data_IF_219580859635
#
_entry.id   IF_219580859635
#
_cell.length_a   1.000
_cell.length_b   1.000
_cell.length_c   1.000
_cell.angle_alpha   90.00
_cell.angle_beta   90.00
_cell.angle_gamma   90.00
#
_symmetry.space_group_name_H-M   'P 1'
#
loop_
_entity.id
_entity.type
_entity.pdbx_description
1 polymer ?
#
# COMPACT_ATOMS: atom_id res chain seq x y z
N UNK A 1 3.70 77.75 -0.08
CA UNK A 1 5.47 78.27 -0.08
C UNK A 1 5.60 76.54 0.40
N UNK A 2 6.26 75.65 -0.33
CA UNK A 2 8.00 75.67 -0.37
C UNK A 2 7.92 74.16 0.57
N UNK A 3 8.42 73.50 0.01
CA UNK A 3 9.47 73.09 -1.51
C UNK A 3 10.57 72.11 -0.01
N UNK A 4 10.56 70.83 -0.40
CA UNK A 4 12.16 70.43 -0.61
C UNK A 4 11.92 69.14 -1.26
N UNK A 5 12.41 69.07 -2.63
CA UNK A 5 12.76 67.45 -3.00
C UNK A 5 13.93 66.83 -3.00
N UNK A 6 14.35 65.37 -3.03
CA UNK A 6 15.63 65.03 -3.87
C UNK A 6 15.83 64.38 -2.97
N UNK A 7 16.45 62.53 -2.99
CA UNK A 7 16.42 62.07 -4.01
C UNK A 7 16.69 60.72 -4.37
N UNK A 8 16.22 59.76 -5.07
CA UNK A 8 16.77 58.98 -6.15
C UNK A 8 18.11 57.91 -6.14
N UNK A 9 17.04 56.04 -6.21
CA UNK A 9 17.84 55.41 -6.49
C UNK A 9 17.04 54.42 -7.06
N UNK A 10 16.80 53.62 -8.42
CA UNK A 10 16.25 53.02 -9.19
C UNK A 10 16.64 51.64 -8.91
N UNK A 11 15.76 50.83 -8.52
CA UNK A 11 15.95 49.16 -9.11
C UNK A 11 14.66 48.88 -10.18
N UNK A 12 15.70 47.66 -11.07
CA UNK A 12 14.60 47.40 -11.89
C UNK A 12 13.36 46.62 -11.98
N UNK A 13 12.62 46.93 -12.14
CA UNK A 13 11.10 45.74 -12.25
C UNK A 13 11.16 44.75 -12.98
N UNK A 14 11.74 43.63 -12.11
CA UNK A 14 11.80 42.38 -12.77
C UNK A 14 10.46 42.05 -12.32
N UNK A 15 9.94 41.49 -13.97
CA UNK A 15 8.46 40.72 -13.84
C UNK A 15 8.74 39.71 -13.89
N UNK A 16 9.01 38.70 -12.87
CA UNK A 16 8.65 37.42 -12.62
C UNK A 16 8.63 36.89 -11.22
N UNK A 17 7.85 36.81 -10.45
CA UNK A 17 7.36 36.56 -9.30
C UNK A 17 7.19 34.65 -9.56
N UNK A 18 7.81 34.25 -9.98
CA UNK A 18 8.25 32.28 -10.53
C UNK A 18 8.60 32.01 -8.93
N UNK A 19 7.18 31.58 -8.31
CA UNK A 19 7.06 30.37 -7.64
C UNK A 19 8.32 29.40 -7.47
N UNK A 20 9.18 29.23 -6.66
CA UNK A 20 9.64 27.80 -6.96
C UNK A 20 9.51 26.47 -7.08
N UNK A 21 8.40 26.03 -8.43
CA UNK A 21 8.77 24.56 -8.11
C UNK A 21 7.67 23.89 -7.31
N UNK A 22 6.59 23.58 -7.97
CA UNK A 22 5.37 22.57 -7.86
C UNK A 22 5.90 21.24 -7.84
N UNK A 23 7.08 20.54 -7.90
CA UNK A 23 7.55 18.91 -7.88
C UNK A 23 7.22 18.66 -6.98
N UNK A 24 7.64 19.17 -5.70
CA UNK A 24 7.22 18.58 -4.27
C UNK A 24 6.27 17.78 -3.99
N UNK A 25 5.00 18.91 -4.64
CA UNK A 25 3.76 18.75 -4.12
C UNK A 25 3.01 17.61 -5.23
N UNK A 26 3.61 17.57 -6.33
CA UNK A 26 3.33 16.79 -7.71
C UNK A 26 3.60 15.43 -7.16
N UNK A 27 5.59 15.08 -6.76
CA UNK A 27 5.37 13.82 -6.26
C UNK A 27 4.65 13.83 -4.91
N UNK A 28 4.41 14.43 -4.18
CA UNK A 28 3.45 13.87 -3.03
C UNK A 28 1.96 13.30 -3.38
N UNK A 29 1.41 14.04 -4.41
CA UNK A 29 0.27 13.65 -4.84
C UNK A 29 0.39 12.49 -5.44
N UNK A 30 1.67 12.48 -6.74
CA UNK A 30 1.85 11.23 -7.57
C UNK A 30 1.98 9.94 -6.21
N UNK A 31 2.72 9.92 -5.37
CA UNK A 31 3.01 9.22 -4.12
C UNK A 31 1.36 8.77 -3.81
N UNK A 32 0.77 9.85 -3.11
CA UNK A 32 -0.80 9.97 -2.78
C UNK A 32 -1.58 8.65 -3.68
N UNK A 33 -1.79 9.02 -4.56
CA UNK A 33 -2.74 9.01 -6.06
C UNK A 33 -2.17 7.27 -6.73
N UNK A 34 -0.86 7.04 -5.85
CA UNK A 34 -0.54 5.17 -6.05
C UNK A 34 -0.55 4.74 -5.13
N UNK A 35 -0.77 5.09 -3.95
CA UNK A 35 -1.35 4.19 -2.49
C UNK A 35 0.39 3.90 -2.03
N UNK A 36 1.34 4.34 -2.00
CA UNK A 36 2.59 4.81 -1.04
C UNK A 36 3.58 3.49 -1.89
N UNK A 37 3.82 2.98 -3.21
CA UNK A 37 4.07 2.32 -3.95
C UNK A 37 4.37 3.12 -4.81
N UNK A 38 5.94 3.64 -4.13
CA UNK A 38 6.80 4.43 -4.81
C UNK A 38 7.39 3.54 -6.34
N UNK A 39 6.44 4.43 -7.28
CA UNK A 39 7.04 3.76 -8.74
C UNK A 39 8.83 4.61 -8.83
N UNK A 40 9.75 3.37 -9.02
CA UNK A 40 10.89 4.06 -9.46
C UNK A 40 10.45 4.88 -10.46
N UNK A 41 11.29 5.77 -10.94
CA UNK A 41 10.99 6.85 -12.25
C UNK A 41 12.19 5.67 -13.48
N UNK A 42 11.68 4.77 -13.81
CA UNK A 42 12.78 3.68 -14.35
C UNK A 42 12.35 2.94 -15.12
N UNK A 43 11.28 3.10 -15.32
CA UNK A 43 10.56 2.31 -16.69
C UNK A 43 11.12 3.00 -17.66
N UNK A 44 12.51 3.19 -18.23
CA UNK A 44 13.07 3.19 -19.59
C UNK A 44 14.47 4.43 -19.40
N UNK A 45 15.38 4.25 -19.60
CA UNK A 45 15.85 3.71 -21.13
C UNK A 45 16.30 2.27 -21.22
N UNK A 46 16.28 1.72 -22.15
CA UNK A 46 17.25 0.69 -23.19
C UNK A 46 18.54 1.39 -22.67
N UNK A 47 19.41 0.37 -22.32
CA UNK A 47 20.83 0.76 -22.95
C UNK A 47 21.43 0.01 -24.18
N UNK A 48 21.46 1.18 -25.35
CA UNK A 48 21.80 0.79 -26.49
C UNK A 48 23.00 1.68 -26.33
N UNK A 49 24.24 0.20 -26.88
CA UNK A 49 25.79 1.11 -27.57
C UNK A 49 26.70 0.53 -26.44
N UNK A 50 26.90 -1.12 -26.47
CA UNK A 50 28.65 -1.04 -26.87
C UNK A 50 28.90 -2.51 -27.40
N UNK A 51 28.81 -2.63 -28.68
CA UNK A 51 29.91 -3.81 -29.58
C UNK A 51 30.48 -5.12 -28.72
N UNK A 52 30.04 -6.30 -28.84
CA UNK A 52 30.86 -7.37 -29.69
C UNK A 52 30.03 -8.91 -30.14
N UNK A 53 29.98 -9.40 -31.00
CA UNK A 53 29.06 -9.68 -31.85
C UNK A 53 28.78 -11.22 -31.89
N UNK A 54 27.91 -12.10 -32.44
CA UNK A 54 27.53 -13.20 -33.55
C UNK A 54 26.46 -13.94 -32.86
N UNK A 55 25.70 -14.31 -33.72
CA UNK A 55 24.84 -15.33 -34.45
C UNK A 55 23.65 -15.67 -33.34
N UNK A 56 22.34 -15.66 -33.64
CA UNK A 56 21.39 -15.96 -35.31
C UNK A 56 20.64 -15.90 -35.51
N UNK A 57 19.54 -15.06 -35.94
CA UNK A 57 18.86 -15.44 -36.97
C UNK A 57 17.04 -15.93 -36.17
N UNK A 58 16.13 -15.48 -36.00
CA UNK A 58 15.24 -15.36 -37.07
C UNK A 58 13.86 -13.87 -36.84
N UNK A 59 13.71 -13.41 -38.06
CA UNK A 59 12.77 -12.31 -37.95
C UNK A 59 11.30 -12.32 -37.47
N UNK A 60 11.04 -10.89 -37.54
CA UNK A 60 9.45 -10.37 -37.50
C UNK A 60 9.20 -9.02 -37.59
N UNK A 61 8.42 -8.53 -38.52
CA UNK A 61 8.68 -7.24 -39.09
C UNK A 61 7.98 -5.70 -38.03
N UNK A 62 9.02 -5.01 -38.30
CA UNK A 62 8.86 -3.75 -37.70
C UNK A 62 7.79 -3.12 -37.94
N UNK A 63 6.44 -3.05 -37.33
CA UNK A 63 5.54 -1.88 -37.14
C UNK A 63 5.46 -0.45 -36.34
N UNK A 64 5.38 0.25 -36.72
CA UNK A 64 5.62 1.95 -36.55
C UNK A 64 5.02 1.72 -34.66
N UNK A 65 6.06 2.15 -33.57
CA UNK A 65 5.07 2.45 -32.43
C UNK A 65 4.56 3.93 -31.94
N UNK A 66 3.52 4.43 -32.50
CA UNK A 66 2.92 5.89 -31.89
C UNK A 66 3.17 5.63 -30.49
N UNK A 67 2.98 6.92 -30.00
CA UNK A 67 2.91 6.75 -28.22
C UNK A 67 1.93 6.02 -27.54
N UNK A 68 1.65 5.25 -27.12
CA UNK A 68 0.97 3.99 -26.65
C UNK A 68 1.14 4.86 -25.29
N UNK A 69 -0.23 5.46 -25.23
CA UNK A 69 -0.65 6.42 -23.53
C UNK A 69 -0.86 5.04 -22.99
N UNK A 70 -0.32 5.59 -21.51
CA UNK A 70 -0.88 4.37 -20.53
C UNK A 70 -1.78 5.08 -20.00
N UNK A 71 -3.10 4.05 -20.08
CA UNK A 71 -4.67 4.73 -19.00
C UNK A 71 -3.89 4.34 -17.46
N UNK A 72 -4.98 5.40 -17.04
CA UNK A 72 -5.03 5.09 -15.68
C UNK A 72 -4.00 5.85 -14.23
N UNK A 73 -3.35 6.37 -14.90
CA UNK A 73 -2.04 7.19 -14.05
C UNK A 73 -3.00 8.87 -13.86
N UNK A 74 -4.40 8.99 -13.86
CA UNK A 74 -4.86 10.24 -13.67
C UNK A 74 -6.30 9.63 -13.34
N UNK A 75 -7.35 10.35 -12.29
CA UNK A 75 -8.64 9.68 -11.48
C UNK A 75 -9.23 9.55 -12.94
N UNK A 76 -10.24 9.08 -12.42
CA UNK A 76 -11.34 8.67 -13.68
C UNK A 76 -12.36 9.51 -14.52
N UNK A 77 -12.53 10.69 -13.52
CA UNK A 77 -13.00 12.12 -13.95
C UNK A 77 -12.48 12.78 -14.78
N UNK A 78 -11.05 12.46 -15.05
CA UNK A 78 -10.14 13.71 -15.42
C UNK A 78 -9.50 12.49 -16.92
N UNK A 79 -9.97 11.03 -16.78
CA UNK A 79 -9.35 10.38 -17.60
C UNK A 79 -10.19 10.61 -19.10
N UNK A 80 -10.09 10.36 -20.28
CA UNK A 80 -10.97 10.74 -21.47
C UNK A 80 -11.27 9.39 -21.62
N UNK A 81 -10.69 8.58 -21.49
CA UNK A 81 -10.47 6.96 -22.26
C UNK A 81 -11.96 6.50 -20.72
N UNK A 82 -12.31 7.47 -19.96
CA UNK A 82 -12.81 6.92 -18.94
C UNK A 82 -14.64 6.93 -19.27
N UNK A 83 -15.10 7.78 -20.28
CA UNK A 83 -16.27 8.50 -20.77
C UNK A 83 -16.96 7.52 -21.83
N UNK A 84 -15.65 6.38 -22.12
CA UNK A 84 -16.46 5.32 -23.05
C UNK A 84 -16.64 4.12 -21.68
N UNK A 85 -16.71 4.01 -20.84
CA UNK A 85 -17.18 2.92 -19.82
C UNK A 85 -18.49 3.08 -19.46
N UNK A 86 -19.09 1.71 -19.57
CA UNK A 86 -20.29 1.76 -18.94
C UNK A 86 -20.71 2.25 -18.17
N UNK A 87 -22.51 3.30 -17.98
CA UNK A 87 -22.50 4.16 -17.04
C UNK A 87 -22.67 4.11 -15.80
N UNK A 88 -22.89 2.69 -15.26
CA UNK A 88 -23.42 2.26 -14.16
C UNK A 88 -21.55 2.46 -13.05
N UNK A 89 -20.81 1.63 -14.14
CA UNK A 89 -19.59 1.36 -13.77
C UNK A 89 -18.86 2.61 -13.46
N UNK A 90 -18.99 3.68 -14.79
CA UNK A 90 -18.24 5.07 -14.13
C UNK A 90 -18.98 5.77 -13.08
N UNK A 91 -20.05 5.70 -12.90
CA UNK A 91 -20.33 6.40 -11.63
C UNK A 91 -20.39 5.71 -10.33
N UNK A 92 -20.03 4.54 -10.02
CA UNK A 92 -19.35 3.79 -9.17
C UNK A 92 -18.13 3.85 -8.96
N UNK A 93 -17.34 4.36 -10.14
CA UNK A 93 -15.56 4.32 -9.78
C UNK A 93 -15.53 5.69 -9.27
N UNK A 94 -16.28 6.93 -9.93
CA UNK A 94 -16.49 8.09 -9.31
C UNK A 94 -16.29 8.32 -7.68
N UNK A 95 -17.98 7.42 -7.43
CA UNK A 95 -17.97 8.04 -6.01
C UNK A 95 -16.63 7.31 -5.08
N UNK A 96 -16.29 6.15 -6.03
CA UNK A 96 -14.73 5.07 -5.39
C UNK A 96 -13.85 6.27 -4.61
N UNK A 97 -13.56 7.22 -5.65
CA UNK A 97 -12.55 8.24 -5.63
C UNK A 97 -12.88 9.89 -4.61
N UNK A 98 -14.10 9.64 -4.18
CA UNK A 98 -14.17 10.38 -3.16
C UNK A 98 -13.60 10.15 -1.77
N UNK A 99 -13.54 11.23 -0.85
CA UNK A 99 -12.70 10.64 0.79
C UNK A 99 -13.95 10.00 1.92
N UNK A 100 -15.17 10.26 1.34
CA UNK A 100 -16.30 10.37 2.48
C UNK A 100 -16.20 8.49 2.35
N UNK A 101 -16.30 7.51 3.43
CA UNK A 101 -16.04 6.57 3.78
C UNK A 101 -17.37 6.11 3.68
N UNK A 102 -18.90 6.38 3.70
CA UNK A 102 -20.48 5.74 3.46
C UNK A 102 -20.86 6.22 2.09
N UNK A 103 -20.29 7.41 1.39
CA UNK A 103 -20.12 6.89 0.08
C UNK A 103 -19.28 5.77 -1.02
N UNK A 104 -18.26 5.53 -0.38
CA UNK A 104 -17.32 4.56 -1.08
C UNK A 104 -17.83 3.07 -0.13
N UNK A 105 -18.31 2.80 0.77
CA UNK A 105 -18.88 1.96 1.10
C UNK A 105 -20.40 1.52 -0.05
N UNK A 106 -21.39 2.10 -0.05
CA UNK A 106 -22.72 2.14 -1.07
C UNK A 106 -22.16 2.07 -2.40
N UNK A 107 -20.79 2.42 -2.73
CA UNK A 107 -19.94 2.36 -3.98
C UNK A 107 -20.02 0.78 -4.23
N UNK A 108 -18.77 0.22 -3.53
CA UNK A 108 -18.11 -1.24 -3.09
C UNK A 108 -19.47 -1.96 -3.32
N UNK A 109 -20.60 -2.02 -2.74
CA UNK A 109 -22.01 -2.77 -2.08
C UNK A 109 -22.32 -3.02 -3.66
N UNK A 110 -22.56 -1.75 -4.44
CA UNK A 110 -23.15 -1.19 -5.93
C UNK A 110 -21.92 -2.34 -6.78
N UNK A 111 -21.02 -1.55 -6.73
CA UNK A 111 -19.78 -2.92 -7.73
C UNK A 111 -19.72 -4.20 -7.68
N UNK A 112 -20.20 -4.43 -6.55
CA UNK A 112 -19.92 -5.67 -5.87
C UNK A 112 -21.22 -6.74 -6.59
N UNK A 113 -22.24 -5.91 -6.49
CA UNK A 113 -23.85 -6.57 -7.04
C UNK A 113 -23.78 -6.51 -8.71
N UNK A 114 -22.76 -5.65 -9.11
CA UNK A 114 -23.00 -5.23 -10.48
C UNK A 114 -22.15 -6.22 -11.43
N UNK A 115 -21.21 -7.05 -10.10
CA UNK A 115 -20.31 -7.87 -10.83
C UNK A 115 -20.81 -9.54 -10.21
N UNK A 116 -22.01 -9.55 -9.84
CA UNK A 116 -22.70 -10.76 -9.76
C UNK A 116 -23.00 -11.13 -11.29
N UNK A 117 -23.20 -12.64 -11.15
CA UNK A 117 -24.18 -13.14 -12.79
C UNK A 117 -24.56 -13.36 -11.82
N UNK A 118 -26.30 -12.23 -12.97
CA UNK A 118 -27.51 -12.24 -12.74
C UNK A 118 -28.14 -13.89 -12.90
N UNK A 119 -28.78 -14.95 -11.43
CA UNK A 119 -29.09 -15.53 -11.91
C UNK A 119 -30.72 -15.43 -11.63
N UNK A 120 -31.16 -14.55 -11.65
CA UNK A 120 -32.71 -14.42 -11.57
C UNK A 120 -33.05 -12.87 -11.91
N UNK A 121 -33.81 -12.97 -13.44
CA UNK A 121 -34.21 -12.38 -14.18
C UNK A 121 -34.25 -10.81 -13.68
N UNK A 122 -33.93 -9.57 -13.01
CA UNK A 122 -33.97 -8.70 -12.47
C UNK A 122 -33.15 -7.43 -13.47
N UNK A 123 -32.46 -8.22 -13.87
CA UNK A 123 -31.86 -6.73 -14.56
C UNK A 123 -30.24 -7.69 -15.93
N UNK A 124 -30.72 -7.20 -16.83
CA UNK A 124 -29.14 -7.96 -18.27
C UNK A 124 -28.31 -8.09 -17.04
N UNK A 125 -27.31 -9.04 -17.06
CA UNK A 125 -26.22 -9.36 -16.22
C UNK A 125 -25.37 -8.23 -17.31
N UNK A 126 -24.20 -7.47 -16.24
CA UNK A 126 -23.39 -6.46 -17.18
C UNK A 126 -21.78 -7.34 -17.74
N UNK A 127 -21.98 -6.97 -19.33
CA UNK A 127 -21.28 -7.50 -20.34
C UNK A 127 -19.54 -7.72 -19.48
N UNK A 128 -18.95 -8.76 -19.50
CA UNK A 128 -17.80 -8.97 -18.93
C UNK A 128 -17.02 -8.17 -19.94
N UNK A 129 -17.15 -7.81 -20.85
CA UNK A 129 -16.56 -6.37 -22.22
C UNK A 129 -16.43 -5.10 -21.09
N UNK A 130 -17.26 -5.04 -20.62
CA UNK A 130 -17.42 -3.91 -19.60
C UNK A 130 -16.63 -3.61 -18.22
N UNK A 131 -16.42 -5.27 -17.72
CA UNK A 131 -15.90 -4.97 -16.71
C UNK A 131 -13.80 -5.27 -17.06
N UNK A 132 -13.93 -5.55 -17.99
CA UNK A 132 -12.55 -5.56 -18.88
C UNK A 132 -12.27 -4.04 -19.18
N UNK A 133 -12.98 -3.42 -19.18
CA UNK A 133 -12.85 -2.09 -19.52
C UNK A 133 -12.14 -1.21 -18.17
N UNK A 134 -12.72 -1.51 -17.28
CA UNK A 134 -12.44 -1.19 -15.63
C UNK A 134 -11.10 -1.25 -15.40
N UNK A 135 -10.47 -2.39 -15.71
CA UNK A 135 -8.92 -3.03 -15.60
C UNK A 135 -7.76 -1.72 -15.80
N UNK A 136 -7.61 -0.96 -16.91
CA UNK A 136 -6.82 0.26 -16.78
C UNK A 136 -6.63 1.29 -15.73
N UNK A 137 -8.26 1.43 -14.85
CA UNK A 137 -8.54 2.01 -13.48
C UNK A 137 -8.13 1.47 -12.37
N UNK A 138 -8.42 -0.08 -12.69
CA UNK A 138 -9.00 -0.77 -11.30
C UNK A 138 -7.22 -1.01 -10.64
N UNK A 139 -6.17 -1.03 -10.56
CA UNK A 139 -4.69 -0.76 -9.59
C UNK A 139 -5.03 0.07 -8.91
N UNK A 140 -4.98 1.39 -9.40
CA UNK A 140 -4.70 2.52 -8.76
C UNK A 140 -5.71 2.49 -7.79
N UNK A 141 -7.18 2.50 -7.82
CA UNK A 141 -8.62 2.16 -7.16
C UNK A 141 -8.57 1.34 -6.52
N UNK A 142 -8.50 0.21 -6.60
CA UNK A 142 -8.13 -0.94 -5.68
C UNK A 142 -6.71 -0.90 -4.77
N UNK A 143 -5.67 -0.53 -4.84
CA UNK A 143 -4.21 -0.74 -3.97
C UNK A 143 -4.73 1.02 -3.61
N UNK A 144 -5.67 1.81 -3.68
CA UNK A 144 -6.24 3.18 -2.30
C UNK A 144 -6.87 2.65 -1.52
N UNK A 145 -7.92 1.58 -1.94
CA UNK A 145 -8.98 1.51 -1.29
C UNK A 145 -8.35 0.24 0.21
N UNK A 146 -7.78 -0.46 -0.58
CA UNK A 146 -7.01 -2.15 0.18
C UNK A 146 -6.15 -1.01 1.42
N UNK A 147 -6.24 0.00 1.59
CA UNK A 147 -5.42 0.69 2.61
C UNK A 147 -6.30 1.73 2.98
N UNK A 148 -7.22 1.51 2.91
CA UNK A 148 -8.26 2.71 3.64
C UNK A 148 -8.77 2.82 5.12
N UNK A 149 -8.71 3.94 5.90
CA UNK A 149 -8.75 4.16 7.18
C UNK A 149 -9.77 2.92 7.53
N UNK A 150 -11.13 3.25 6.61
CA UNK A 150 -12.33 2.04 7.51
C UNK A 150 -12.51 1.17 7.31
N UNK A 151 -12.58 0.20 8.16
CA UNK A 151 -12.43 -1.12 7.80
C UNK A 151 -13.48 -2.50 6.87
N UNK A 152 -14.28 -1.50 6.80
CA UNK A 152 -15.70 -1.66 5.71
C UNK A 152 -15.43 -1.19 4.87
N UNK A 153 -14.73 -0.72 4.26
CA UNK A 153 -14.40 -0.07 3.26
C UNK A 153 -13.24 -0.84 2.90
N UNK A 154 -12.23 -1.19 3.74
CA UNK A 154 -11.21 -2.49 3.37
C UNK A 154 -11.84 -4.09 2.49
N UNK A 155 -12.79 -4.32 3.73
CA UNK A 155 -13.89 -5.60 3.66
C UNK A 155 -13.96 -5.71 2.09
N UNK A 156 -14.85 -4.73 1.81
CA UNK A 156 -15.81 -4.75 0.68
C UNK A 156 -15.35 -4.40 -0.34
N UNK A 157 -13.75 -3.83 -0.49
CA UNK A 157 -13.19 -3.53 -1.41
C UNK A 157 -12.55 -5.17 -1.60
N UNK A 158 -12.06 -5.97 -0.97
CA UNK A 158 -11.83 -7.55 -1.17
C UNK A 158 -12.53 -8.58 -1.90
N UNK A 159 -13.92 -8.24 -1.49
CA UNK A 159 -15.52 -8.67 -2.08
C UNK A 159 -15.43 -8.56 -3.42
N UNK A 160 -15.10 -6.86 -3.78
CA UNK A 160 -15.22 -6.07 -5.23
C UNK A 160 -14.06 -7.03 -6.26
N UNK A 161 -12.88 -6.72 -5.40
CA UNK A 161 -11.64 -7.63 -6.06
C UNK A 161 -11.78 -9.38 -6.34
N UNK A 162 -12.36 -9.63 -5.62
CA UNK A 162 -12.96 -11.11 -6.36
C UNK A 162 -13.76 -11.27 -6.72
N UNK A 163 -14.74 -10.06 -7.02
CA UNK A 163 -15.64 -10.38 -7.71
C UNK A 163 -15.02 -10.14 -9.59
N UNK A 164 -14.11 -8.83 -9.49
CA UNK A 164 -12.84 -8.18 -10.82
C UNK A 164 -12.84 -9.57 -11.23
N UNK A 165 -12.19 -10.45 -10.37
CA UNK A 165 -10.86 -11.28 -10.62
C UNK A 165 -11.39 -12.29 -11.72
N UNK A 166 -12.82 -12.81 -10.89
CA UNK A 166 -14.00 -13.85 -11.39
C UNK A 166 -14.27 -13.45 -12.47
N UNK A 167 -14.55 -12.30 -13.09
CA UNK A 167 -15.26 -11.95 -14.12
C UNK A 167 -14.50 -11.69 -15.32
N UNK A 168 -13.08 -11.17 -14.73
CA UNK A 168 -12.24 -11.09 -15.97
C UNK A 168 -11.35 -12.12 -16.40
N UNK A 169 -11.02 -13.13 -15.30
CA UNK A 169 -10.28 -14.11 -15.47
C UNK A 169 -8.55 -13.80 -16.29
N UNK A 170 -8.37 -14.49 -17.45
CA UNK A 170 -7.07 -13.95 -17.94
C UNK A 170 -6.67 -12.56 -18.16
N UNK A 171 -7.53 -11.41 -18.22
CA UNK A 171 -7.13 -10.54 -18.78
C UNK A 171 -6.64 -9.19 -17.52
N UNK A 172 -7.04 -10.26 -16.47
CA UNK A 172 -6.09 -8.98 -14.83
C UNK A 172 -4.65 -9.58 -15.55
N UNK A 173 -4.20 -10.67 -16.45
CA UNK A 173 -2.38 -10.63 -16.33
C UNK A 173 -1.66 -9.04 -16.46
N UNK A 174 -1.61 -8.45 -17.14
CA UNK A 174 -1.24 -7.03 -17.91
C UNK A 174 -1.20 -6.77 -16.62
N UNK A 175 -2.24 -6.24 -15.29
CA UNK A 175 -2.60 -5.89 -14.51
C UNK A 175 -1.83 -6.03 -13.04
N UNK A 176 -1.73 -7.99 -12.71
CA UNK A 176 -1.09 -8.70 -11.69
C UNK A 176 -0.15 -8.07 -11.23
N UNK A 177 0.91 -7.63 -11.23
CA UNK A 177 1.81 -7.16 -10.98
C UNK A 177 1.99 -5.80 -10.04
N UNK A 178 1.31 -5.61 -10.71
CA UNK A 178 0.38 -3.65 -10.04
C UNK A 178 -0.56 -3.88 -8.53
N UNK A 179 -1.79 -5.15 -8.93
CA UNK A 179 -3.06 -5.68 -8.20
C UNK A 179 -2.07 -6.61 -6.78
N UNK A 180 -1.54 -7.86 -7.42
CA UNK A 180 -1.39 -8.57 -6.40
C UNK A 180 -0.40 -8.60 -5.31
N UNK A 181 0.78 -7.48 -5.49
CA UNK A 181 1.55 -6.85 -4.03
C UNK A 181 0.41 -6.58 -2.86
N UNK A 182 -0.54 -5.58 -3.34
CA UNK A 182 -1.23 -5.29 -2.12
C UNK A 182 -2.60 -5.96 -2.05
N UNK A 183 -3.06 -6.91 -2.70
CA UNK A 183 -4.40 -8.16 -2.57
C UNK A 183 -3.40 -8.83 -1.66
N UNK A 184 -2.41 -10.05 -1.91
CA UNK A 184 -1.45 -10.36 -1.00
C UNK A 184 -1.21 -9.97 0.25
N UNK A 185 -0.90 -8.90 0.40
CA UNK A 185 -0.74 -8.49 2.06
C UNK A 185 -1.88 -7.54 2.52
N UNK A 186 -3.11 -7.77 1.91
CA UNK A 186 -4.20 -7.86 2.37
C UNK A 186 -4.78 -9.20 3.03
N UNK A 187 -4.51 -10.23 2.88
CA UNK A 187 -4.37 -11.15 3.53
C UNK A 187 -4.23 -11.55 5.06
N UNK A 188 -3.41 -10.54 5.43
CA UNK A 188 -3.31 -10.04 6.48
C UNK A 188 -4.02 -8.83 7.62
N UNK A 189 -4.20 -8.26 6.84
CA UNK A 189 -5.32 -7.41 7.23
C UNK A 189 -5.50 -7.43 8.75
N UNK A 190 -5.68 -6.23 9.84
CA UNK A 190 -5.94 -6.17 10.78
C UNK A 190 -7.32 -6.96 11.35
N UNK A 191 -8.38 -6.35 10.44
CA UNK A 191 -9.82 -6.45 10.14
C UNK A 191 -9.79 -7.82 9.91
N UNK A 192 -10.12 -8.88 10.26
CA UNK A 192 -10.15 -10.21 10.07
C UNK A 192 -11.08 -10.84 8.72
N UNK A 193 -12.10 -10.18 8.97
CA UNK A 193 -13.24 -10.26 7.35
C UNK A 193 -12.47 -10.14 6.17
N UNK A 194 -11.25 -8.55 5.90
CA UNK A 194 -11.12 -8.63 4.81
C UNK A 194 -9.72 -9.00 4.53
N UNK A 195 -9.18 -9.59 5.54
CA UNK A 195 -8.11 -10.81 5.56
C UNK A 195 -8.74 -12.03 4.82
N UNK A 196 -9.48 -12.91 5.28
CA UNK A 196 -10.15 -13.85 4.64
C UNK A 196 -10.92 -13.73 3.70
N UNK A 197 -11.27 -12.99 2.65
CA UNK A 197 -12.23 -12.73 1.87
C UNK A 197 -10.82 -12.17 1.14
N UNK A 198 -9.52 -11.31 0.85
CA UNK A 198 -8.52 -11.17 0.40
C UNK A 198 -7.90 -12.71 0.48
N UNK A 199 -7.75 -13.68 1.08
CA UNK A 199 -7.31 -15.36 0.92
C UNK A 199 -8.25 -16.09 -0.06
N UNK A 200 -9.35 -15.94 0.45
CA UNK A 200 -10.36 -16.71 -0.29
C UNK A 200 -10.32 -16.39 -2.11
N UNK A 201 -10.15 -14.94 -2.60
CA UNK A 201 -9.86 -14.47 -3.33
C UNK A 201 -9.04 -15.03 -4.03
N UNK A 202 -7.75 -15.21 -3.83
CA UNK A 202 -6.22 -15.44 -4.28
C UNK A 202 -6.25 -16.80 -4.33
N UNK A 203 -7.10 -17.61 -3.37
CA UNK A 203 -7.27 -19.21 -3.70
C UNK A 203 -8.38 -19.72 -4.79
N UNK A 204 -8.90 -18.79 -4.74
CA UNK A 204 -10.47 -19.00 -5.96
C UNK A 204 -9.57 -18.52 -7.61
N UNK A 205 -9.19 -17.32 -7.61
CA UNK A 205 -8.47 -16.65 -8.72
C UNK A 205 -7.07 -17.32 -8.94
N UNK A 206 -6.20 -18.08 -7.88
CA UNK A 206 -5.25 -18.85 -8.56
C UNK A 206 -4.93 -20.12 -7.64
N UNK A 207 -5.45 -20.94 -7.90
CA UNK A 207 -5.89 -22.43 -7.46
C UNK A 207 -4.46 -23.27 -7.62
N UNK A 208 -4.57 -24.02 -6.47
CA UNK A 208 -3.23 -25.04 -6.30
C UNK A 208 -1.70 -24.42 -6.96
N UNK A 209 -0.92 -24.76 -7.95
CA UNK A 209 0.64 -24.41 -8.23
C UNK A 209 0.52 -22.96 -8.62
N UNK A 210 -0.49 -22.59 -9.01
CA UNK A 210 -0.60 -21.05 -9.20
C UNK A 210 -0.62 -20.16 -8.65
N UNK A 211 -0.51 -20.32 -7.14
CA UNK A 211 -0.61 -19.26 -6.24
C UNK A 211 0.88 -18.89 -5.95
N UNK A 212 1.43 -20.10 -5.87
CA UNK A 212 2.99 -19.84 -6.21
C UNK A 212 3.49 -19.13 -7.17
N UNK A 213 3.16 -19.64 -7.86
CA UNK A 213 3.52 -18.86 -9.49
C UNK A 213 2.93 -17.47 -9.51
N UNK A 214 2.07 -16.70 -9.06
CA UNK A 214 1.72 -15.42 -8.87
C UNK A 214 2.19 -14.76 -7.98
N UNK A 215 3.13 -15.40 -6.82
CA UNK A 215 3.99 -14.62 -5.88
C UNK A 215 5.35 -14.62 -6.35
N UNK A 216 5.88 -15.75 -7.14
CA UNK A 216 6.95 -15.69 -7.69
C UNK A 216 6.92 -14.35 -9.24
N UNK A 217 5.83 -14.82 -9.57
CA UNK A 217 6.00 -13.53 -10.96
C UNK A 217 5.69 -11.97 -10.53
N UNK A 218 5.27 -11.58 -9.00
CA UNK A 218 5.21 -10.79 -8.58
C UNK A 218 6.14 -10.47 -7.36
N UNK A 219 7.31 -11.34 -6.93
CA UNK A 219 8.50 -11.07 -6.34
C UNK A 219 8.60 -9.82 -5.73
N UNK A 220 9.52 -8.64 -6.85
CA UNK A 220 9.71 -8.11 -7.16
C UNK A 220 8.64 -7.17 -6.26
N UNK A 221 7.61 -6.73 -6.81
CA UNK A 221 6.74 -5.59 -6.38
C UNK A 221 6.23 -5.94 -4.57
N UNK A 222 6.28 -7.30 -4.54
CA UNK A 222 5.62 -7.59 -3.34
C UNK A 222 6.95 -7.47 -2.45
N UNK A 223 8.15 -7.50 -2.47
CA UNK A 223 9.15 -6.97 -1.84
C UNK A 223 9.68 -5.09 -1.81
N UNK A 224 9.23 -4.87 -3.27
CA UNK A 224 9.77 -2.91 -2.80
C UNK A 224 8.23 -3.01 -1.76
N UNK A 225 6.90 -3.36 -1.60
CA UNK A 225 5.86 -2.79 -0.75
C UNK A 225 6.39 -2.98 0.26
N UNK A 226 7.11 -4.44 0.53
CA UNK A 226 7.42 -5.11 2.43
C UNK A 226 8.62 -4.09 2.97
N UNK A 227 9.11 -3.45 1.79
CA UNK A 227 10.64 -2.66 2.12
C UNK A 227 10.04 -1.44 2.84
N UNK A 228 9.24 -0.83 1.77
CA UNK A 228 8.38 0.63 1.96
C UNK A 228 7.48 0.65 3.19
N UNK A 229 6.82 -0.84 3.86
CA UNK A 229 5.86 -0.87 4.63
C UNK A 229 6.87 -1.21 6.07
N UNK A 230 8.12 -1.96 6.15
CA UNK A 230 9.19 -1.80 7.21
C UNK A 230 9.24 -0.15 7.58
N UNK A 231 9.68 0.17 5.94
CA UNK A 231 10.21 2.01 6.45
C UNK A 231 9.08 3.00 6.98
N UNK A 232 8.33 2.76 6.49
CA UNK A 232 6.49 3.62 6.95
C UNK A 232 6.69 3.31 8.77
N UNK A 233 5.77 2.19 9.07
CA UNK A 233 5.52 1.38 10.22
C UNK A 233 7.05 1.69 11.36
N UNK A 234 7.69 1.27 11.03
CA UNK A 234 8.90 0.72 11.99
C UNK A 234 9.66 2.08 12.07
N UNK A 235 10.36 2.95 11.00
CA UNK A 235 11.55 4.42 10.94
C UNK A 235 11.19 5.49 11.36
N UNK A 236 9.75 5.67 10.48
CA UNK A 236 8.91 6.87 11.35
C UNK A 236 8.45 6.92 12.47
N UNK A 237 9.48 8.37 12.97
CA UNK A 237 8.89 8.67 14.48
C UNK A 237 7.71 8.88 13.90
N UNK A 238 6.83 9.01 14.88
CA UNK A 238 5.65 9.64 14.89
C UNK A 238 5.67 11.35 14.85
N UNK A 239 4.86 12.25 14.08
CA UNK A 239 4.96 13.82 14.07
C UNK A 239 4.91 14.14 15.75
N UNK A 240 5.92 14.77 15.82
CA UNK A 240 6.19 15.62 17.22
C UNK A 240 4.81 16.53 16.87
N UNK A 241 3.85 16.50 17.64
CA UNK A 241 2.27 17.41 17.84
C UNK A 241 3.43 18.96 18.54
N UNK A 242 4.18 19.62 17.48
CA UNK A 242 4.50 20.97 17.69
C UNK A 242 2.92 21.89 17.56
N UNK A 243 2.35 22.66 18.74
CA UNK A 243 1.94 23.62 19.11
C UNK A 243 0.88 24.10 18.23
N UNK A 244 -0.39 23.82 17.75
CA UNK A 244 -1.31 25.00 17.66
C UNK A 244 -2.17 25.78 18.31
N UNK A 245 -1.40 26.83 19.34
CA UNK A 245 -2.01 27.70 19.90
C UNK A 245 -2.84 28.98 18.91
N UNK A 246 -4.09 28.32 18.67
CA UNK A 246 -4.86 29.51 18.15
C UNK A 246 -6.54 29.30 18.80
N UNK A 247 -6.44 30.07 19.82
CA UNK A 247 -7.75 30.85 20.19
C UNK A 247 -9.27 30.07 19.96
N UNK A 248 -9.77 29.29 21.18
CA UNK A 248 -11.45 30.12 21.41
C UNK A 248 -11.73 31.05 22.03
N UNK A 249 -12.89 31.81 21.34
CA UNK A 249 -13.21 32.99 22.48
C UNK A 249 -14.50 32.07 22.95
N UNK A 250 -14.03 32.24 24.73
CA UNK A 250 -15.59 32.12 25.43
C UNK A 250 -16.96 31.49 25.69
N UNK A 251 -17.37 30.56 26.88
CA UNK A 251 -18.67 30.05 27.28
C UNK A 251 -18.06 29.96 28.53
N UNK A 252 -18.94 30.84 29.41
CA UNK A 252 -19.09 30.39 31.22
C UNK A 252 -19.24 29.29 31.75
N UNK A 253 -18.34 29.52 32.80
CA UNK A 253 -18.22 28.66 33.79
C UNK A 253 -19.27 28.05 34.17
N UNK A 254 -20.25 27.41 34.50
CA UNK A 254 -21.17 26.87 35.70
C UNK A 254 -20.92 25.61 35.93
N UNK A 255 -19.85 25.03 37.61
CA UNK A 255 -19.46 24.23 38.59
C UNK A 255 -20.72 23.47 38.61
N UNK A 256 -20.49 22.36 38.49
CA UNK A 256 -20.62 21.39 39.54
C UNK A 256 -19.96 19.90 39.33
N UNK A 257 -19.27 19.01 40.64
CA UNK A 257 -18.43 18.47 40.90
C UNK A 257 -19.09 17.21 40.65
N UNK A 258 -18.88 16.62 40.06
CA UNK A 258 -18.81 15.08 40.11
C UNK A 258 -17.45 14.13 39.99
N UNK A 259 -17.03 13.39 40.68
CA UNK A 259 -15.84 12.35 40.49
C UNK A 259 -16.28 11.64 39.45
N UNK A 260 -15.59 12.09 38.53
CA UNK A 260 -15.00 11.27 37.09
C UNK A 260 -13.95 10.10 37.58
N UNK A 261 -13.92 9.01 37.39
CA UNK A 261 -12.52 8.07 37.33
C UNK A 261 -11.42 8.69 35.95
N UNK A 262 -10.66 8.33 36.01
CA UNK A 262 -9.58 8.54 34.90
C UNK A 262 -10.04 7.81 33.72
N UNK A 263 -10.39 8.85 32.41
CA UNK A 263 -10.60 8.10 31.45
C UNK A 263 -9.20 8.26 30.54
N UNK A 264 -9.03 6.94 30.05
CA UNK A 264 -7.86 6.82 29.31
C UNK A 264 -7.58 7.59 28.28
N UNK A 265 -6.63 7.87 27.92
CA UNK A 265 -5.62 8.66 27.37
C UNK A 265 -6.47 8.34 25.76
N UNK A 266 -7.22 9.77 25.08
CA UNK A 266 -7.13 9.59 23.59
C UNK A 266 -6.21 8.76 22.29
N UNK A 267 -4.70 9.02 22.91
CA UNK A 267 -4.17 8.04 22.34
C UNK A 267 -3.93 6.61 22.45
N UNK A 268 -4.65 5.44 22.94
CA UNK A 268 -4.34 4.40 23.33
C UNK A 268 -5.27 3.85 22.35
N UNK A 269 -6.34 4.03 21.81
CA UNK A 269 -6.90 3.64 20.39
C UNK A 269 -5.80 3.54 19.08
N UNK A 270 -4.97 4.71 18.99
CA UNK A 270 -4.25 4.99 17.63
C UNK A 270 -2.90 4.27 17.94
N UNK A 271 -2.45 3.76 19.00
CA UNK A 271 -1.16 3.51 19.01
C UNK A 271 -1.21 1.84 19.23
N UNK A 272 -2.80 1.53 19.64
CA UNK A 272 -3.44 0.09 19.71
C UNK A 272 -2.94 -0.66 18.26
N UNK A 273 -4.04 0.33 17.00
CA UNK A 273 -3.71 0.49 16.09
C UNK A 273 -2.54 0.11 15.18
N UNK A 274 -1.73 1.18 15.02
CA UNK A 274 -0.23 1.09 14.93
C UNK A 274 0.92 -0.10 15.25
N UNK A 275 0.45 -1.01 16.56
CA UNK A 275 0.94 -2.33 16.72
C UNK A 275 0.46 -3.28 16.37
N UNK A 276 -1.59 -3.25 15.63
CA UNK A 276 -1.40 -4.67 15.12
C UNK A 276 -1.13 -4.26 13.88
N UNK A 277 -0.92 -3.27 12.94
CA UNK A 277 -0.37 -2.99 11.98
C UNK A 277 1.13 -3.24 11.57
N UNK A 278 1.86 -2.63 12.51
CA UNK A 278 3.12 -3.50 12.85
C UNK A 278 3.07 -5.13 12.73
N UNK A 279 2.27 -5.64 13.57
CA UNK A 279 2.28 -6.84 13.31
C UNK A 279 1.63 -7.92 12.18
N UNK A 280 0.61 -7.17 11.58
CA UNK A 280 0.42 -7.66 10.10
C UNK A 280 1.42 -7.38 9.12
N UNK A 281 2.22 -6.58 9.26
CA UNK A 281 3.63 -6.02 8.53
C UNK A 281 4.61 -7.35 8.79
N UNK A 282 4.72 -8.11 10.02
CA UNK A 282 5.37 -8.88 10.45
C UNK A 282 5.08 -10.57 9.86
N UNK A 283 3.54 -10.54 9.99
CA UNK A 283 2.95 -11.70 9.37
C UNK A 283 2.88 -12.15 8.12
N UNK A 284 3.17 -10.93 7.57
CA UNK A 284 2.91 -10.77 5.57
C UNK A 284 4.36 -11.41 5.23
N UNK A 285 5.63 -11.08 6.06
CA UNK A 285 6.87 -11.62 6.28
C UNK A 285 6.94 -12.95 6.55
N UNK A 286 6.32 -13.26 7.08
CA UNK A 286 6.84 -14.77 7.32
C UNK A 286 5.57 -15.49 6.88
N UNK A 287 4.44 -14.85 6.25
CA UNK A 287 4.06 -15.91 4.64
C UNK A 287 4.83 -15.99 3.66
N UNK A 288 5.46 -14.68 3.62
CA UNK A 288 6.85 -14.71 2.05
C UNK A 288 7.86 -15.51 2.61
N UNK A 289 8.35 -16.02 3.74
CA UNK A 289 9.48 -16.57 3.89
C UNK A 289 8.88 -18.24 4.00
N UNK A 290 7.64 -18.58 4.06
CA UNK A 290 6.44 -19.58 3.05
C UNK A 290 6.64 -19.84 1.89
N UNK A 291 6.25 -18.89 1.30
CA UNK A 291 5.99 -18.75 -0.43
C UNK A 291 7.24 -18.62 -0.84
N UNK A 292 8.14 -18.13 -0.72
CA UNK A 292 9.37 -18.04 -1.06
C UNK A 292 10.76 -18.72 -1.15
N UNK A 293 10.33 -19.89 -0.20
CA UNK A 293 11.18 -21.17 0.36
C UNK A 293 11.00 -21.97 -0.90
N UNK A 294 10.29 -22.01 -1.83
CA UNK A 294 9.95 -22.79 -3.02
C UNK A 294 11.37 -21.87 -3.81
N UNK A 295 11.37 -21.27 -4.15
CA UNK A 295 12.68 -20.65 -5.12
C UNK A 295 13.39 -20.89 -5.19
N UNK A 296 14.52 -21.00 -6.06
CA UNK A 296 16.19 -21.60 -6.37
C UNK A 296 16.57 -20.46 -5.85
N UNK A 297 17.67 -21.06 -5.17
CA UNK A 297 18.70 -20.69 -4.29
C UNK A 297 19.51 -19.55 -4.88
N UNK A 298 19.53 -19.52 -6.00
CA UNK A 298 20.30 -18.21 -6.70
C UNK A 298 19.38 -16.72 -7.01
N UNK A 299 18.18 -17.21 -6.95
CA UNK A 299 17.25 -16.05 -7.23
C UNK A 299 17.39 -14.97 -6.48
N UNK A 300 17.74 -14.05 -7.02
CA UNK A 300 17.70 -12.74 -6.82
C UNK A 300 16.62 -11.81 -5.56
N UNK A 301 15.55 -12.71 -5.77
CA UNK A 301 14.27 -12.41 -4.86
C UNK A 301 14.79 -12.66 -3.51
N UNK A 302 15.13 -13.97 -3.55
CA UNK A 302 15.18 -14.92 -2.29
C UNK A 302 16.33 -14.23 -1.30
N UNK A 303 17.54 -13.67 -2.04
CA UNK A 303 18.92 -12.98 -2.26
C UNK A 303 18.33 -12.11 -1.25
N UNK A 304 17.20 -11.08 -1.78
CA UNK A 304 16.71 -9.79 -1.18
C UNK A 304 16.04 -9.44 0.14
N UNK A 305 15.56 -11.39 0.25
CA UNK A 305 14.26 -11.20 1.20
C UNK A 305 15.01 -11.72 2.75
N UNK A 306 16.21 -12.92 2.22
CA UNK A 306 17.51 -13.21 2.88
C UNK A 306 18.19 -11.67 3.76
N UNK A 307 18.37 -10.73 2.75
CA UNK A 307 18.96 -9.87 3.50
C UNK A 307 18.17 -8.65 4.03
N UNK A 308 17.11 -8.42 3.85
CA UNK A 308 15.94 -7.94 4.58
C UNK A 308 16.02 -8.68 6.12
N UNK A 309 15.95 -10.33 6.16
CA UNK A 309 15.89 -10.62 7.50
C UNK A 309 16.71 -11.13 7.91
N UNK A 310 17.99 -10.47 7.64
CA UNK A 310 19.56 -10.10 8.18
C UNK A 310 19.38 -9.49 9.39
N UNK A 311 19.90 -9.78 10.26
CA UNK A 311 20.16 -9.34 11.76
C UNK A 311 20.39 -7.74 11.68
N UNK A 312 20.73 -7.11 11.08
CA UNK A 312 21.27 -5.41 11.51
C UNK A 312 19.99 -5.18 10.14
N UNK A 313 19.13 -5.91 9.46
CA UNK A 313 17.84 -4.93 8.63
C UNK A 313 16.52 -4.89 10.30
N UNK A 314 15.57 -6.39 9.55
CA UNK A 314 14.06 -6.23 10.09
C UNK A 314 14.84 -5.94 11.75
N UNK A 315 15.23 -7.29 12.30
CA UNK A 315 15.50 -7.73 13.41
C UNK A 315 16.28 -6.46 14.27
N UNK A 316 16.81 -5.81 13.65
CA UNK A 316 17.72 -4.48 14.27
C UNK A 316 16.14 -3.11 14.24
N UNK A 317 15.90 -3.23 13.25
CA UNK A 317 14.48 -1.91 13.68
C UNK A 317 13.58 -2.70 14.39
N UNK A 318 13.21 -3.91 14.45
CA UNK A 318 12.09 -4.21 15.32
C UNK A 318 12.69 -3.98 16.65
N UNK A 319 13.49 -4.37 17.30
CA UNK A 319 14.27 -4.45 18.65
C UNK A 319 14.53 -3.08 18.85
N UNK A 320 14.48 -2.15 18.06
CA UNK A 320 14.24 -0.36 18.74
C UNK A 320 13.14 -0.23 18.97
N UNK A 321 11.72 -0.59 18.36
CA UNK A 321 10.63 -0.93 18.44
C UNK A 321 10.14 -1.28 19.55
N UNK A 322 10.46 -2.30 20.11
CA UNK A 322 10.12 -3.34 21.30
C UNK A 322 10.43 -2.28 22.46
N UNK A 323 11.87 -2.06 22.79
CA UNK A 323 12.59 -1.32 23.18
C UNK A 323 12.24 0.27 23.97
N UNK A 324 11.99 0.57 22.68
CA UNK A 324 11.12 2.04 22.80
C UNK A 324 9.75 2.22 23.51
N UNK A 325 9.02 0.76 23.41
CA UNK A 325 7.97 0.87 23.72
C UNK A 325 7.65 -0.07 25.41
N UNK A 326 9.00 -0.62 25.66
CA UNK A 326 8.77 -1.17 27.00
C UNK A 326 9.19 0.01 27.86
N UNK A 327 10.73 0.92 27.42
CA UNK A 327 10.94 2.27 28.53
C UNK A 327 10.03 2.77 28.72
N UNK A 328 8.76 3.18 27.63
CA UNK A 328 8.02 4.47 27.63
C UNK A 328 6.68 3.93 29.39
N UNK A 329 6.45 2.43 28.98
CA UNK A 329 5.93 2.05 30.48
C UNK A 329 6.23 1.08 31.40
N UNK A 330 7.55 1.84 31.54
CA UNK A 330 8.05 0.99 32.70
C UNK A 330 7.92 1.89 33.85
N UNK A 331 6.80 1.77 34.72
CA UNK A 331 7.14 2.72 35.96
C UNK A 331 8.10 2.95 36.75
N UNK A 332 8.16 3.74 37.85
CA UNK A 332 9.36 4.35 38.46
C UNK A 332 9.60 3.29 39.45
N UNK A 333 8.73 2.52 39.84
CA UNK A 333 8.76 0.92 40.54
C UNK A 333 9.95 -0.02 40.16
N UNK A 334 10.63 0.15 39.02
CA UNK A 334 11.13 -1.00 37.91
C UNK A 334 9.97 -2.19 38.16
N UNK A 335 9.25 -2.27 37.68
CA UNK A 335 8.00 -3.14 37.17
C UNK A 335 7.85 -2.67 35.90
N UNK A 336 8.47 -4.01 34.85
CA UNK A 336 8.13 -3.51 33.40
C UNK A 336 6.60 -4.12 33.50
N UNK A 337 5.76 -3.34 33.16
CA UNK A 337 4.56 -3.89 32.50
C UNK A 337 5.04 -5.10 31.13
N UNK A 338 4.79 -6.03 31.22
CA UNK A 338 5.20 -7.39 30.53
C UNK A 338 4.02 -6.84 29.40
N UNK A 339 4.68 -6.30 28.13
CA UNK A 339 4.38 -6.35 27.25
C UNK A 339 2.40 -5.69 26.57
N UNK A 340 2.79 -4.21 26.57
CA UNK A 340 2.16 -3.44 25.98
C UNK A 340 1.70 -3.66 23.94
N UNK A 341 2.15 -4.95 23.66
CA UNK A 341 2.42 -5.39 22.18
C UNK A 341 2.60 -7.15 22.02
N UNK A 342 1.83 -7.32 22.55
CA UNK A 342 1.66 -9.06 22.74
C UNK A 342 1.59 -9.08 20.74
N UNK A 343 0.75 -8.65 20.42
CA UNK A 343 0.67 -8.95 18.51
C UNK A 343 1.87 -8.94 18.19
N UNK A 344 2.98 -7.77 17.98
CA UNK A 344 4.03 -8.32 17.45
C UNK A 344 4.56 -9.16 18.47
N UNK A 345 4.95 -9.46 19.20
CA UNK A 345 5.58 -10.25 20.29
C UNK A 345 5.47 -11.58 19.35
N UNK A 346 4.44 -11.86 18.97
CA UNK A 346 3.29 -13.18 18.44
C UNK A 346 4.10 -13.77 17.03
N UNK A 347 3.88 -12.48 16.62
CA UNK A 347 4.39 -12.73 15.12
C UNK A 347 5.68 -12.60 15.12
N UNK A 348 6.66 -11.98 15.83
CA UNK A 348 8.11 -12.61 15.93
C UNK A 348 8.36 -13.68 16.28
N UNK A 349 7.90 -14.31 17.27
CA UNK A 349 7.67 -15.68 17.62
C UNK A 349 7.68 -16.96 16.36
N UNK A 350 6.65 -16.40 15.67
CA UNK A 350 5.92 -16.70 14.50
C UNK A 350 6.66 -16.72 13.37
N UNK A 351 7.55 -15.99 13.02
CA UNK A 351 8.64 -15.56 12.13
C UNK A 351 9.65 -16.69 12.22
N UNK A 352 9.82 -16.67 13.36
CA UNK A 352 12.02 -17.32 14.26
C UNK A 352 11.11 -18.43 13.93
N UNK A 353 10.25 -19.14 14.61
CA UNK A 353 9.16 -20.37 14.18
C UNK A 353 9.28 -21.22 12.68
N UNK A 354 9.00 -20.08 11.61
CA UNK A 354 8.79 -20.20 10.45
C UNK A 354 10.33 -21.07 9.90
N UNK A 355 11.38 -19.58 10.25
CA UNK A 355 12.65 -19.67 9.86
C UNK A 355 13.55 -21.03 10.62
N UNK A 356 13.08 -21.32 11.51
CA UNK A 356 13.81 -22.57 12.34
C UNK A 356 13.37 -23.66 12.04
N UNK A 357 12.19 -24.13 11.46
CA UNK A 357 11.37 -25.04 11.09
C UNK A 357 11.56 -25.39 9.68
N UNK A 358 11.98 -24.63 9.12
CA UNK A 358 11.71 -25.02 7.57
C UNK A 358 13.53 -24.87 7.15
N UNK A 359 13.79 -26.43 6.54
CA UNK A 359 14.87 -26.71 6.09
C UNK A 359 16.08 -26.14 5.40
N UNK A 360 15.39 -25.00 4.85
CA UNK A 360 16.21 -23.77 3.71
C UNK A 360 16.77 -22.93 4.67
N UNK A 361 15.18 -22.40 5.30
CA UNK A 361 15.97 -20.93 5.84
C UNK A 361 17.28 -21.82 7.36
N UNK A 362 16.67 -22.77 8.03
CA UNK A 362 17.89 -22.76 8.99
C UNK A 362 19.04 -23.22 8.30
N UNK A 363 19.02 -24.14 7.00
CA UNK A 363 20.73 -24.32 6.54
C UNK A 363 21.20 -22.89 6.58
N UNK A 364 20.37 -22.14 5.80
CA UNK A 364 20.89 -20.44 5.35
C UNK A 364 21.28 -19.92 6.65
N UNK A 365 20.54 -20.14 7.91
CA UNK A 365 21.40 -18.99 9.10
C UNK A 365 22.35 -19.91 9.49
N UNK A 366 22.36 -21.11 8.99
CA UNK A 366 23.50 -21.93 10.16
C UNK A 366 24.97 -22.01 9.35
N UNK A 367 24.76 -21.51 8.06
CA UNK A 367 26.01 -21.42 7.01
C UNK A 367 26.45 -20.38 6.46
N UNK A 368 25.56 -19.05 6.69
CA UNK A 368 26.08 -17.86 6.20
C UNK A 368 26.58 -17.44 7.41
N UNK A 369 27.48 -15.93 6.90
CA UNK A 369 27.36 -14.73 7.82
C UNK A 369 26.05 -14.08 8.18
N UNK A 370 25.32 -13.33 7.04
CA UNK A 370 24.45 -13.16 7.66
C UNK A 370 23.15 -13.88 8.01
N UNK A 371 23.25 -14.92 7.83
CA UNK A 371 21.86 -15.93 8.80
C UNK A 371 22.58 -16.06 10.23
N UNK A 372 23.73 -15.94 10.76
CA UNK A 372 24.19 -16.15 11.91
C UNK A 372 24.20 -14.72 13.09
#
# INVERSE_FOLDING_TARGET
MGGKKKGAAAQPRTKDNMKPSSSQKAAQFLIQQTGGLGLPSTLFPIDLVTTIPLSSVSTEPTESIAPTKVPGLVPVPQDPDAAGLEPRLLSTLKRLEKRDAVTKQKALKELVELLKLSTSGDAAPLETSAIVAVLPFWPRIYCRLAFDENRKVRELVQSAMCGVADRVHRELGPYIKQIFPVWAFSTVDVHEPAGTLANQGIKTTFPGPKRLEAYRVCARQILDLVENKISEEFTSSAPTVEDTTSKSKGQKEKRTTEIKSPEPPVNSDLENHLILQRAACLRFITSLVDDFSYLPDDSSHLLRLRKLLAPTDLWTVVSRHIYKHIARHTSADGRCLVGYSPAVHSALYRLATVLCTQSSWARWMGQTEDGR
#
